data_IF_875955870050
#
_entry.id   IF_875955870050
#
_cell.length_a   1.000
_cell.length_b   1.000
_cell.length_c   1.000
_cell.angle_alpha   90.00
_cell.angle_beta   90.00
_cell.angle_gamma   90.00
#
_symmetry.space_group_name_H-M   'P 1'
#
loop_
_entity.id
_entity.type
_entity.pdbx_description
1 polymer ?
#
# COMPACT_ATOMS: atom_id res chain seq x y z
N UNK A 1 8.74 -0.90 8.19
CA UNK A 1 9.38 -0.11 6.85
C UNK A 1 9.68 -0.96 5.74
N UNK A 2 8.78 -0.94 4.54
CA UNK A 2 9.10 -2.02 3.68
C UNK A 2 9.60 -0.72 2.44
N UNK A 3 10.60 -1.99 1.67
CA UNK A 3 10.91 -0.96 0.57
C UNK A 3 10.56 -1.05 -0.80
N UNK A 4 9.31 -2.20 -0.94
CA UNK A 4 8.48 -2.10 -2.36
C UNK A 4 7.23 -1.80 -2.26
N UNK A 5 6.13 -2.27 -2.92
CA UNK A 5 5.12 -1.82 -2.96
C UNK A 5 4.44 -3.12 -3.22
N UNK A 6 5.08 -4.58 -3.17
CA UNK A 6 4.77 -5.43 -2.91
C UNK A 6 4.65 -5.82 -1.71
N UNK A 7 5.66 -5.29 -0.93
CA UNK A 7 5.95 -5.98 0.45
C UNK A 7 4.60 -5.00 1.18
N UNK A 8 4.51 -3.95 0.76
CA UNK A 8 3.78 -2.54 1.46
C UNK A 8 1.80 -3.38 1.27
N UNK A 9 1.95 -4.23 -0.11
CA UNK A 9 0.53 -4.86 0.16
C UNK A 9 0.20 -6.25 0.66
N UNK A 10 1.34 -6.68 0.89
CA UNK A 10 1.72 -8.09 1.63
C UNK A 10 1.02 -7.78 3.43
N UNK A 11 2.14 -6.43 3.75
CA UNK A 11 1.58 -6.19 5.15
C UNK A 11 0.05 -5.55 5.01
N UNK A 12 -0.29 -4.80 4.20
CA UNK A 12 -1.69 -4.31 4.35
C UNK A 12 -2.59 -5.17 4.50
N UNK A 13 -2.64 -6.44 3.80
CA UNK A 13 -3.50 -7.24 3.93
C UNK A 13 -3.32 -8.22 5.35
N UNK A 14 -2.38 -8.14 5.81
CA UNK A 14 -2.18 -8.72 7.24
C UNK A 14 -3.33 -7.77 8.28
N UNK A 15 -4.09 -6.47 7.79
CA UNK A 15 -5.17 -5.56 8.88
C UNK A 15 -4.81 -5.19 10.04
N UNK A 16 -3.43 -4.99 10.33
CA UNK A 16 -2.43 -4.74 11.11
C UNK A 16 -2.35 -2.88 10.94
N UNK A 17 -2.75 -2.17 10.16
CA UNK A 17 -2.73 -0.70 9.67
C UNK A 17 -3.96 -0.06 9.52
N UNK A 18 -3.89 1.17 10.31
CA UNK A 18 -5.07 1.91 9.76
C UNK A 18 -4.64 3.46 9.30
N UNK A 19 -3.69 3.12 8.65
CA UNK A 19 -3.22 4.07 8.00
C UNK A 19 -1.66 3.91 7.43
N UNK A 20 -1.87 4.60 5.84
CA UNK A 20 -0.34 4.23 5.11
C UNK A 20 -0.03 5.60 4.70
N UNK A 21 1.52 5.77 4.83
CA UNK A 21 2.27 7.23 4.30
C UNK A 21 2.47 6.38 3.11
N UNK A 22 2.32 6.92 2.05
CA UNK A 22 2.85 6.66 0.51
C UNK A 22 4.04 7.54 -0.11
N UNK A 23 5.25 7.01 0.39
CA UNK A 23 6.12 8.05 -0.99
C UNK A 23 5.87 7.26 -2.49
N UNK A 24 6.60 8.08 -2.92
CA UNK A 24 6.01 8.26 -4.50
C UNK A 24 7.27 7.40 -5.55
N UNK A 25 8.45 7.03 -4.47
CA UNK A 25 9.68 7.35 -5.24
C UNK A 25 9.77 5.69 -4.86
N UNK A 26 9.20 4.69 -4.90
CA UNK A 26 9.35 3.28 -4.70
C UNK A 26 10.14 2.50 -5.76
N UNK A 27 11.24 1.88 -5.37
CA UNK A 27 11.95 0.95 -6.40
C UNK A 27 11.46 0.05 -7.21
N UNK A 28 9.91 -0.55 -7.11
CA UNK A 28 9.21 -1.32 -8.01
C UNK A 28 8.56 -1.10 -8.57
N UNK A 29 7.49 -0.24 -8.08
CA UNK A 29 6.24 0.76 -8.92
C UNK A 29 6.26 2.01 -8.58
N UNK A 30 5.46 2.84 -8.99
CA UNK A 30 5.19 3.81 -8.26
C UNK A 30 4.25 3.92 -7.61
N UNK A 31 4.13 4.93 -6.14
CA UNK A 31 3.13 5.24 -5.70
C UNK A 31 1.51 5.42 -5.94
N UNK A 32 1.45 5.74 -7.01
CA UNK A 32 0.05 5.75 -7.86
C UNK A 32 -0.34 4.20 -8.25
N UNK A 33 0.76 3.54 -8.87
CA UNK A 33 0.27 2.37 -8.91
C UNK A 33 0.17 1.52 -7.28
N UNK A 34 0.73 1.89 -6.60
CA UNK A 34 0.71 0.98 -5.85
C UNK A 34 -1.11 1.59 -4.82
N UNK A 35 -1.16 2.59 -5.11
CA UNK A 35 -2.67 3.24 -4.28
C UNK A 35 -3.65 2.84 -5.70
N UNK A 36 -4.00 2.76 -6.98
CA UNK A 36 -4.22 1.58 -7.45
C UNK A 36 -5.38 0.24 -7.20
N UNK A 37 -4.10 -0.41 -6.65
CA UNK A 37 -3.85 -2.06 -5.99
C UNK A 37 -4.36 -1.87 -4.69
N UNK A 38 -3.76 -0.84 -3.86
CA UNK A 38 -4.89 -0.62 -2.75
C UNK A 38 -6.33 -0.43 -2.48
N UNK A 39 -6.71 0.46 -3.15
CA UNK A 39 -8.18 0.65 -3.65
C UNK A 39 -9.06 -0.18 -4.23
N UNK A 40 -8.27 -1.06 -5.49
CA UNK A 40 -8.83 -2.37 -6.00
C UNK A 40 -9.05 -3.17 -4.57
N UNK A 41 -8.67 -3.24 -3.37
CA UNK A 41 -9.05 -4.81 -2.40
C UNK A 41 -9.61 -3.89 -1.27
N UNK A 42 -10.71 -4.80 -1.24
CA UNK A 42 -11.81 -4.25 -0.05
C UNK A 42 -11.56 -4.55 1.21
N UNK A 43 -10.03 -4.77 1.53
CA UNK A 43 -9.85 -4.82 2.84
C UNK A 43 -8.91 -3.59 2.87
N UNK A 44 -8.04 -3.37 1.92
CA UNK A 44 -7.19 -2.02 2.18
C UNK A 44 -7.96 -0.86 1.74
N UNK A 45 -8.76 -0.65 1.01
CA UNK A 45 -9.78 0.21 1.12
C UNK A 45 -10.21 0.93 1.88
N UNK A 46 -9.88 0.66 3.15
CA UNK A 46 -10.47 1.37 4.50
C UNK A 46 -9.50 2.05 5.25
N UNK A 47 -8.26 1.92 4.45
CA UNK A 47 -7.10 2.43 5.09
C UNK A 47 -6.85 3.64 3.86
N UNK A 48 -6.87 4.98 5.13
CA UNK A 48 -6.62 6.15 4.56
C UNK A 48 -5.33 6.07 4.16
N UNK A 49 -4.84 6.87 2.68
CA UNK A 49 -3.51 6.94 2.10
C UNK A 49 -2.98 8.73 2.00
#
# INVERSE_FOLDING_TARGET
>A
MVSTGREALAELQSGEYDCLILDLGLTDMTGFELLEQIRGCEICARVPV
#
